data_IF_526500807083
#
_entry.id   IF_526500807083
#
_cell.length_a   1.000
_cell.length_b   1.000
_cell.length_c   1.000
_cell.angle_alpha   90.00
_cell.angle_beta   90.00
_cell.angle_gamma   90.00
#
_symmetry.space_group_name_H-M   'P 1'
#
loop_
_entity.id
_entity.type
_entity.pdbx_description
1 polymer ?
#
# COMPACT_ATOMS: atom_id res chain seq x y z
N UNK A 1 -9.76 -0.90 2.04
CA UNK A 1 -9.80 -2.37 1.35
C UNK A 1 -8.88 -3.39 2.05
N UNK A 2 -9.40 -4.71 1.98
CA UNK A 2 -8.26 -5.59 2.32
C UNK A 2 -7.83 -6.26 1.40
N UNK A 3 -6.15 -6.34 1.17
CA UNK A 3 -5.35 -6.94 0.24
C UNK A 3 -5.43 -8.28 0.02
N UNK A 4 -6.02 -9.46 -0.70
CA UNK A 4 -5.65 -10.71 -0.79
C UNK A 4 -4.30 -11.54 -1.71
N UNK A 5 -3.90 -12.53 -0.91
CA UNK A 5 -3.41 -13.40 -1.86
C UNK A 5 -3.85 -13.57 -3.89
N UNK A 6 -5.32 -12.91 -3.50
CA UNK A 6 -5.82 -13.44 -5.19
C UNK A 6 -5.40 -12.27 -5.65
N UNK A 7 -5.59 -11.24 -5.37
CA UNK A 7 -5.19 -9.40 -5.78
C UNK A 7 -3.39 -9.51 -6.49
N UNK A 8 -2.59 -10.16 -6.03
CA UNK A 8 -1.05 -10.52 -6.03
C UNK A 8 -1.48 -11.94 -7.28
N UNK A 9 -2.49 -12.75 -7.16
CA UNK A 9 -2.39 -13.77 -8.40
C UNK A 9 -3.10 -12.95 -9.48
N UNK A 10 -3.69 -12.31 -9.50
CA UNK A 10 -4.62 -11.71 -10.91
C UNK A 10 -3.52 -10.63 -11.32
N UNK A 11 -2.31 -9.90 -10.41
CA UNK A 11 -1.65 -8.41 -10.65
C UNK A 11 -2.82 -7.46 -10.90
N UNK A 12 -3.66 -7.33 -9.82
CA UNK A 12 -4.60 -6.32 -9.48
C UNK A 12 -4.19 -5.09 -9.54
N UNK A 13 -5.18 -4.45 -10.41
CA UNK A 13 -5.27 -3.12 -10.78
C UNK A 13 -6.81 -2.12 -9.79
N UNK A 14 -6.13 -0.68 -9.73
CA UNK A 14 -6.94 -0.11 -9.67
C UNK A 14 -6.98 1.47 -9.75
N UNK A 15 -8.46 1.98 -9.55
CA UNK A 15 -7.73 3.38 -10.22
C UNK A 15 -7.43 4.48 -9.39
N UNK A 16 -7.52 3.84 -7.66
CA UNK A 16 -7.28 4.57 -6.65
C UNK A 16 -6.02 4.08 -6.67
N UNK A 17 -5.06 3.46 -7.00
CA UNK A 17 -3.37 3.09 -7.01
C UNK A 17 -2.74 4.11 -6.22
N UNK A 18 -1.77 3.77 -5.31
CA UNK A 18 -0.92 4.67 -4.77
C UNK A 18 0.53 4.21 -4.72
N UNK A 19 0.66 2.83 -5.11
CA UNK A 19 1.86 1.85 -4.94
C UNK A 19 1.71 0.73 -6.16
N UNK A 20 2.47 0.66 -6.57
CA UNK A 20 3.48 -0.74 -7.55
C UNK A 20 3.72 -1.48 -6.71
N UNK A 21 3.37 -2.69 -6.41
CA UNK A 21 4.34 -3.59 -5.96
C UNK A 21 4.59 -4.93 -6.69
N UNK A 22 6.09 -5.02 -6.88
CA UNK A 22 6.80 -5.93 -7.81
C UNK A 22 7.29 -7.16 -7.20
N UNK A 23 7.37 -7.04 -5.83
CA UNK A 23 8.25 -7.92 -4.76
C UNK A 23 7.51 -9.17 -4.81
N UNK A 24 8.13 -10.08 -5.03
CA UNK A 24 7.55 -11.58 -4.73
C UNK A 24 6.81 -11.71 -3.34
N UNK A 25 6.19 -13.04 -3.05
CA UNK A 25 5.85 -13.39 -2.22
C UNK A 25 7.06 -14.16 -1.44
N UNK A 26 7.12 -13.90 -0.05
CA UNK A 26 8.41 -14.31 0.80
C UNK A 26 7.88 -14.78 1.98
N UNK A 27 7.12 -15.74 2.14
CA UNK A 27 6.63 -16.67 3.50
C UNK A 27 8.28 -17.70 3.96
N UNK A 28 8.36 -16.24 5.26
CA UNK A 28 9.52 -17.57 5.64
C UNK A 28 8.91 -18.59 7.02
N UNK A 29 9.72 -19.83 7.09
CA UNK A 29 8.96 -21.08 7.49
C UNK A 29 7.93 -20.61 8.99
N UNK A 30 6.65 -20.95 8.68
CA UNK A 30 5.51 -21.08 9.74
C UNK A 30 5.99 -22.21 10.69
N UNK A 31 6.85 -23.14 10.44
CA UNK A 31 7.44 -24.06 11.73
C UNK A 31 8.21 -23.98 12.86
N UNK A 32 8.15 -23.26 13.92
CA UNK A 32 9.46 -23.19 14.66
C UNK A 32 10.50 -23.71 14.23
N UNK A 33 10.49 -24.96 14.36
CA UNK A 33 11.67 -26.11 14.44
C UNK A 33 12.60 -26.07 13.20
N UNK A 34 11.76 -25.13 11.75
CA UNK A 34 12.65 -24.84 10.63
C UNK A 34 12.71 -23.28 10.11
N UNK A 35 14.01 -23.66 11.43
CA UNK A 35 14.41 -21.69 11.46
C UNK A 35 15.18 -21.22 10.13
N UNK A 36 14.98 -21.36 9.03
CA UNK A 36 15.84 -20.83 8.34
C UNK A 36 14.87 -21.56 6.55
N UNK A 37 13.99 -22.06 6.71
CA UNK A 37 13.20 -22.31 5.24
C UNK A 37 12.60 -21.43 5.14
N UNK A 38 13.18 -20.83 3.54
CA UNK A 38 11.75 -20.48 2.78
C UNK A 38 10.77 -21.40 2.44
N UNK A 39 9.17 -21.13 2.67
CA UNK A 39 8.22 -21.66 2.48
C UNK A 39 8.03 -21.68 0.78
N UNK A 40 7.62 -23.10 0.12
CA UNK A 40 7.06 -22.88 -0.95
C UNK A 40 6.06 -22.00 -1.40
N UNK A 41 6.03 -20.94 -2.09
CA UNK A 41 5.40 -19.98 -2.75
C UNK A 41 4.16 -20.62 -3.55
N UNK A 42 2.66 -20.27 -2.41
CA UNK A 42 1.49 -20.97 -2.79
C UNK A 42 1.21 -21.01 -4.19
N UNK A 43 1.92 -19.49 -5.22
CA UNK A 43 1.61 -19.39 -6.46
C UNK A 43 2.60 -17.88 -6.85
N UNK A 44 3.11 -17.96 -8.13
CA UNK A 44 3.71 -16.52 -8.39
C UNK A 44 3.20 -15.37 -9.02
N UNK A 45 3.57 -14.70 -7.82
CA UNK A 45 3.07 -13.27 -7.69
C UNK A 45 2.80 -12.48 -9.13
N UNK A 46 2.25 -11.88 -9.47
CA UNK A 46 2.43 -10.29 -10.76
C UNK A 46 2.08 -9.35 -10.06
N UNK A 47 2.61 -8.54 -10.81
CA UNK A 47 2.74 -6.88 -10.18
C UNK A 47 1.71 -6.81 -10.03
N UNK A 48 0.91 -5.80 -9.10
CA UNK A 48 0.05 -5.82 -8.49
C UNK A 48 -0.08 -4.38 -8.11
N UNK A 49 -1.05 -3.58 -7.72
CA UNK A 49 -1.58 -1.58 -7.06
C UNK A 49 -1.71 -2.05 -5.50
N UNK A 50 -1.69 -1.59 -4.84
CA UNK A 50 -2.26 -1.24 -3.54
C UNK A 50 -3.09 0.15 -4.09
N UNK A 51 -4.07 -0.06 -3.92
CA UNK A 51 -5.03 1.58 -3.62
C UNK A 51 -5.29 1.99 -2.43
N UNK A 52 -5.32 3.72 -2.69
CA UNK A 52 -5.42 4.70 -1.60
C UNK A 52 -6.60 4.07 -0.38
N UNK A 53 -7.77 3.77 -0.50
CA UNK A 53 -8.72 2.66 0.71
C UNK A 53 -8.10 1.84 1.33
N UNK A 54 -6.90 1.12 1.35
CA UNK A 54 -6.16 0.40 1.94
C UNK A 54 -5.46 1.14 2.95
N UNK A 55 -4.94 2.13 2.70
CA UNK A 55 -4.90 2.96 3.95
C UNK A 55 -4.98 3.58 4.92
N UNK A 56 -6.93 3.40 4.42
CA UNK A 56 -8.00 4.21 5.48
C UNK A 56 -7.99 2.91 6.60
N UNK A 57 -8.40 3.55 7.74
CA UNK A 57 -8.85 2.72 8.67
C UNK A 57 -10.11 2.29 8.43
N UNK A 58 -11.29 1.20 8.99
CA UNK A 58 -12.43 0.77 8.73
C UNK A 58 -12.97 1.21 9.74
N UNK A 59 -12.65 0.99 11.20
CA UNK A 59 -13.15 1.49 12.13
C UNK A 59 -12.90 2.44 13.13
N UNK A 60 -12.21 3.63 12.22
CA UNK A 60 -11.95 4.89 12.97
C UNK A 60 -11.59 5.94 12.40
N UNK A 61 -12.60 7.17 12.19
CA UNK A 61 -12.29 8.79 11.72
C UNK A 61 -11.20 8.78 11.30
N UNK A 62 -10.52 9.46 10.68
CA UNK A 62 -9.29 10.61 10.58
C UNK A 62 -8.32 9.45 10.58
N UNK A 63 -7.88 8.27 10.78
CA UNK A 63 -6.84 7.38 10.95
C UNK A 63 -6.77 6.97 9.28
N UNK A 64 -5.03 7.20 9.40
CA UNK A 64 -4.49 6.72 7.96
C UNK A 64 -3.26 5.83 8.66
N UNK A 65 -3.13 4.28 8.04
CA UNK A 65 -2.25 3.33 7.99
C UNK A 65 -1.46 3.40 6.52
N UNK A 66 0.35 3.32 7.04
CA UNK A 66 0.96 3.14 6.12
C UNK A 66 2.47 1.79 6.17
N UNK A 67 2.73 1.70 5.27
CA UNK A 67 3.67 0.58 5.16
C UNK A 67 2.93 -1.01 5.73
N UNK A 68 3.49 -1.25 6.99
CA UNK A 68 3.25 -2.47 7.37
C UNK A 68 2.02 -2.86 8.42
N UNK A 69 1.21 -1.78 8.60
CA UNK A 69 -0.01 -1.68 9.33
C UNK A 69 -1.31 -1.84 8.36
N UNK A 70 -1.05 -1.55 7.10
CA UNK A 70 -2.12 -1.65 6.50
C UNK A 70 -2.69 -2.75 5.99
N UNK A 71 -4.33 -3.09 5.58
CA UNK A 71 -5.13 -4.10 5.95
C UNK A 71 -5.19 -4.95 4.80
N UNK A 72 -4.73 -6.43 5.00
CA UNK A 72 -4.26 -7.14 4.17
C UNK A 72 -4.19 -9.28 4.37
N UNK A 73 -4.41 -9.56 4.16
CA UNK A 73 -3.82 -11.03 4.10
C UNK A 73 -2.18 -11.60 4.58
N UNK A 74 -2.12 -12.68 5.42
CA UNK A 74 -1.12 -13.51 5.72
C UNK A 74 0.20 -13.38 4.27
N UNK A 75 -0.91 -13.63 3.11
CA UNK A 75 0.11 -14.12 1.69
C UNK A 75 0.15 -12.40 1.10
N UNK A 76 -0.61 -11.89 1.20
CA UNK A 76 -0.17 -10.42 0.05
C UNK A 76 0.67 -9.49 1.43
N UNK A 77 0.46 -9.59 2.70
CA UNK A 77 1.30 -8.85 3.69
C UNK A 77 3.25 -9.77 3.55
N UNK A 78 3.32 -10.48 3.18
CA UNK A 78 4.72 -11.26 2.66
C UNK A 78 5.00 -10.41 1.61
N UNK A 79 4.36 -10.32 0.68
CA UNK A 79 4.91 -8.99 -0.66
C UNK A 79 5.10 -7.76 -0.45
N UNK A 80 3.97 -7.31 0.08
CA UNK A 80 3.70 -5.84 0.12
C UNK A 80 4.77 -5.02 1.30
N UNK A 81 5.30 -5.77 2.23
CA UNK A 81 6.17 -5.37 3.69
C UNK A 81 7.64 -4.82 3.47
N UNK A 82 8.06 -4.30 2.10
CA UNK A 82 9.10 -4.27 1.92
C UNK A 82 9.06 -2.64 2.02
N UNK A 83 10.51 -2.05 2.45
CA UNK A 83 10.55 -0.55 2.82
C UNK A 83 10.21 0.35 1.62
N UNK A 84 10.64 -0.09 0.41
CA UNK A 84 9.99 0.60 -0.80
C UNK A 84 8.82 0.73 -0.89
N UNK A 85 7.63 0.32 -0.83
CA UNK A 85 6.30 -0.24 -0.85
C UNK A 85 5.91 1.07 0.55
N UNK A 86 6.50 1.13 1.57
CA UNK A 86 6.41 1.71 2.68
C UNK A 86 6.38 3.17 2.71
N UNK A 87 7.65 3.54 1.70
CA UNK A 87 7.88 4.57 1.10
C UNK A 87 6.57 5.51 0.46
N UNK A 88 6.29 4.90 -0.61
CA UNK A 88 5.28 5.16 -1.27
C UNK A 88 3.95 5.50 -0.64
N UNK A 89 3.17 4.39 0.55
CA UNK A 89 2.19 4.27 1.14
C UNK A 89 2.63 5.49 2.27
N UNK A 90 3.48 5.89 2.83
CA UNK A 90 3.51 6.74 3.45
C UNK A 90 3.64 8.37 3.10
N UNK A 91 3.89 8.91 1.65
CA UNK A 91 3.62 9.73 0.92
C UNK A 91 2.44 9.96 0.81
N UNK A 92 1.65 8.96 -0.18
CA UNK A 92 0.18 8.92 -0.02
C UNK A 92 -0.52 9.50 1.02
N UNK A 93 -0.26 9.01 2.15
CA UNK A 93 -0.76 8.91 3.04
C UNK A 93 -0.75 10.54 3.95
N UNK A 94 0.47 10.77 3.87
CA UNK A 94 1.05 12.19 4.15
C UNK A 94 -0.01 12.93 3.31
N UNK A 95 0.09 13.37 2.02
CA UNK A 95 -0.38 14.11 1.50
C UNK A 95 -2.23 13.95 1.19
N UNK A 96 -2.53 12.95 1.39
CA UNK A 96 -4.08 12.77 1.91
C UNK A 96 -4.34 13.34 2.65
N UNK A 97 -3.56 13.21 4.45
CA UNK A 97 -4.03 13.66 5.62
C UNK A 97 -3.86 15.43 5.10
N UNK A 98 -2.74 15.58 4.57
CA UNK A 98 -2.50 17.28 4.35
C UNK A 98 -3.45 17.80 3.57
N UNK A 99 -3.70 17.46 2.53
CA UNK A 99 -5.14 17.58 1.52
C UNK A 99 -6.75 17.62 2.74
N UNK A 100 -6.98 16.71 3.30
CA UNK A 100 -8.13 16.69 4.61
C UNK A 100 -7.96 17.82 5.37
N UNK A 101 -6.28 17.86 5.96
CA UNK A 101 -6.51 18.75 7.15
C UNK A 101 -6.85 20.74 6.42
N UNK A 102 -6.51 20.53 5.34
CA UNK A 102 -6.65 22.19 4.59
C UNK A 102 -8.05 22.28 4.31
N UNK A 103 -8.78 20.82 3.55
CA UNK A 103 -10.18 21.29 3.46
C UNK A 103 -11.50 21.25 4.38
N UNK A 104 -10.73 20.96 5.77
CA UNK A 104 -11.28 20.12 6.98
C UNK A 104 -12.22 19.23 6.71
N UNK A 105 -11.84 18.25 6.06
CA UNK A 105 -12.64 17.00 5.58
C UNK A 105 -11.85 15.78 5.86
N UNK A 106 -12.49 14.82 5.97
CA UNK A 106 -11.54 13.20 6.75
C UNK A 106 -11.30 12.94 5.66
N UNK A 107 -9.80 12.19 5.84
CA UNK A 107 -9.04 11.38 4.90
C UNK A 107 -9.55 11.04 3.45
N UNK A 108 -10.63 9.89 4.35
CA UNK A 108 -11.73 9.13 3.83
C UNK A 108 -12.39 10.12 2.50
N UNK A 109 -12.76 11.18 2.91
CA UNK A 109 -13.48 11.81 1.88
C UNK A 109 -12.86 12.66 0.87
N UNK A 110 -10.89 12.54 0.73
CA UNK A 110 -10.05 13.14 0.01
C UNK A 110 -10.50 12.36 -1.50
N UNK A 111 -11.24 12.84 -2.49
CA UNK A 111 -11.01 12.13 -3.98
C UNK A 111 -9.15 12.28 -4.23
N UNK A 112 -9.26 10.58 -4.96
CA UNK A 112 -8.33 10.63 -5.21
C UNK A 112 -7.47 11.43 -6.76
N UNK A 113 -8.06 12.14 -7.38
CA UNK A 113 -8.02 13.35 -8.45
C UNK A 113 -6.56 14.13 -7.39
N UNK A 114 -7.84 14.61 -6.48
CA UNK A 114 -6.79 15.58 -6.01
C UNK A 114 -5.54 15.19 -4.79
N UNK A 115 -5.44 13.90 -4.53
CA UNK A 115 -3.98 13.30 -4.49
C UNK A 115 -2.87 13.19 -5.55
N UNK A 116 -3.62 13.13 -6.78
CA UNK A 116 -2.79 12.83 -8.05
C UNK A 116 -2.20 13.81 -8.33
N UNK A 117 -3.01 15.11 -8.62
CA UNK A 117 -2.37 16.79 -8.88
C UNK A 117 -1.72 16.75 -7.59
N UNK A 118 -1.58 16.71 -6.18
CA UNK A 118 -0.77 17.20 -5.44
C UNK A 118 0.72 16.17 -5.62
N UNK A 119 0.41 15.29 -5.58
CA UNK A 119 1.53 14.35 -5.99
C UNK A 119 2.76 14.70 -7.41
N UNK A 120 2.09 14.94 -8.73
CA UNK A 120 2.43 16.04 -9.66
C UNK A 120 3.22 17.24 -9.47
N UNK A 121 2.75 17.76 -8.78
CA UNK A 121 3.18 19.20 -8.20
C UNK A 121 4.46 19.11 -7.30
N UNK A 122 4.76 17.77 -6.62
CA UNK A 122 5.75 17.39 -5.72
C UNK A 122 6.72 17.09 -7.05
N UNK A 123 6.22 15.95 -7.75
CA UNK A 123 7.84 15.31 -8.69
C UNK A 123 8.01 16.76 -9.32
N UNK A 124 7.52 17.73 -9.93
CA UNK A 124 8.16 18.46 -10.62
C UNK A 124 8.96 20.14 -9.79
N UNK A 125 8.50 19.89 -8.62
CA UNK A 125 9.57 20.43 -7.31
C UNK A 125 10.98 19.71 -7.36
N UNK A 126 11.38 18.34 -7.11
CA UNK A 126 12.01 17.82 -7.30
C UNK A 126 13.53 17.38 -7.91
N UNK A 127 12.80 17.84 -9.84
CA UNK A 127 13.92 17.43 -10.38
C UNK A 127 14.97 19.16 -10.67
N UNK A 128 14.48 19.74 -9.51
CA UNK A 128 15.65 21.15 -10.13
C UNK A 128 16.89 20.96 -9.13
N UNK A 129 17.82 20.21 -9.34
CA UNK A 129 19.15 20.09 -9.12
C UNK A 129 20.02 20.46 -10.60
#
# INVERSE_FOLDING_TARGET
YYMTGEDLRTGAKFEDNICQVTFPIDVHATDPKKTKGIESKPFKSKPYQIPLRALVARDLDGLMLAGRCISGDFIAHSSYRVTGNAVAMGEAAGITSAIAAKEKSLPHDVPFSALQKAAQTHASHSFRK
#
